data_IF_009329692583
#
_entry.id   IF_009329692583
#
_cell.length_a   1.000
_cell.length_b   1.000
_cell.length_c   1.000
_cell.angle_alpha   90.00
_cell.angle_beta   90.00
_cell.angle_gamma   90.00
#
_symmetry.space_group_name_H-M   'P 1'
#
loop_
_entity.id
_entity.type
_entity.pdbx_description
1 polymer ?
#
# COMPACT_ATOMS: atom_id res chain seq x y z
N UNK A 1 17.84 26.64 -1.97
CA UNK A 1 16.29 27.07 -0.67
C UNK A 1 15.52 25.62 -0.56
N UNK A 2 15.58 25.62 1.25
CA UNK A 2 15.11 24.22 1.53
C UNK A 2 13.62 24.15 1.58
N UNK A 3 13.24 22.58 1.64
CA UNK A 3 11.87 22.53 1.12
C UNK A 3 11.37 22.40 2.87
N UNK A 4 10.17 23.47 3.28
CA UNK A 4 9.27 23.15 3.65
C UNK A 4 8.61 21.92 3.85
N UNK A 5 8.75 21.18 5.40
CA UNK A 5 8.89 19.63 6.11
C UNK A 5 6.80 20.18 5.96
N UNK A 6 6.42 18.85 5.50
CA UNK A 6 5.40 18.53 5.26
C UNK A 6 4.38 17.69 6.39
N UNK A 7 3.47 18.55 6.82
CA UNK A 7 2.57 17.44 8.25
C UNK A 7 2.32 15.84 7.23
N UNK A 8 2.22 15.07 7.59
CA UNK A 8 1.57 14.08 7.21
C UNK A 8 0.21 13.92 7.30
N UNK A 9 -0.26 14.75 6.45
CA UNK A 9 -1.75 14.06 6.91
C UNK A 9 -2.61 14.25 5.19
N UNK A 10 -3.91 13.81 5.20
CA UNK A 10 -4.60 14.54 4.05
C UNK A 10 -4.20 15.78 3.21
N UNK A 11 -3.30 15.62 2.02
CA UNK A 11 -3.89 17.09 1.31
C UNK A 11 -5.23 17.91 1.21
N UNK A 12 -5.95 19.04 1.52
CA UNK A 12 -6.89 19.66 1.33
C UNK A 12 -7.26 19.78 -0.20
N UNK A 13 -6.58 20.55 -0.97
CA UNK A 13 -5.81 20.78 -2.39
C UNK A 13 -6.00 19.76 -3.74
N UNK A 14 -6.97 19.91 -4.24
CA UNK A 14 -7.03 18.37 -5.20
C UNK A 14 -5.57 18.28 -6.19
N UNK A 15 -5.70 19.40 -7.03
CA UNK A 15 -3.93 19.64 -7.65
C UNK A 15 -3.00 19.05 -7.36
N UNK A 16 -2.62 19.71 -6.10
CA UNK A 16 -1.30 19.66 -4.81
C UNK A 16 -1.41 18.47 -4.71
N UNK A 17 -2.49 17.21 -4.36
CA UNK A 17 -2.65 16.32 -3.99
C UNK A 17 -1.92 15.74 -5.00
N UNK A 18 -2.80 15.36 -6.11
CA UNK A 18 -2.64 14.73 -7.51
C UNK A 18 -0.82 14.99 -7.83
N UNK A 19 -0.44 16.17 -8.14
CA UNK A 19 0.93 16.87 -7.79
C UNK A 19 1.87 15.49 -6.68
N UNK A 20 1.82 16.05 -5.50
CA UNK A 20 2.28 15.24 -4.93
C UNK A 20 1.73 14.04 -4.91
N UNK A 21 1.12 12.77 -4.93
CA UNK A 21 0.80 11.77 -5.75
C UNK A 21 1.56 11.27 -6.64
N UNK A 22 1.62 11.80 -7.56
CA UNK A 22 2.39 11.59 -8.71
C UNK A 22 3.88 11.34 -8.35
N UNK A 23 4.55 12.09 -7.85
CA UNK A 23 5.86 12.89 -6.95
C UNK A 23 6.59 11.37 -6.25
N UNK A 24 5.36 11.50 -5.19
CA UNK A 24 5.60 10.33 -4.21
C UNK A 24 5.96 8.87 -5.00
N UNK A 25 4.51 8.95 -5.72
CA UNK A 25 4.55 7.73 -6.32
C UNK A 25 5.72 6.82 -7.09
N UNK A 26 6.31 7.67 -8.09
CA UNK A 26 7.37 7.53 -8.56
C UNK A 26 8.30 6.86 -7.58
N UNK A 27 8.76 8.18 -6.36
CA UNK A 27 9.41 7.64 -5.57
C UNK A 27 9.84 6.14 -5.19
N UNK A 28 8.45 5.72 -4.35
CA UNK A 28 8.24 4.39 -3.87
C UNK A 28 8.44 3.58 -5.13
N UNK A 29 7.73 3.50 -6.23
CA UNK A 29 8.16 2.65 -7.21
C UNK A 29 9.80 2.44 -7.55
N UNK A 30 10.49 3.80 -7.78
CA UNK A 30 12.07 3.41 -7.79
C UNK A 30 12.88 2.80 -6.51
N UNK A 31 12.28 2.71 -5.13
CA UNK A 31 12.69 2.18 -3.97
C UNK A 31 12.10 0.67 -4.24
N UNK A 32 10.95 0.96 -4.65
CA UNK A 32 10.48 -0.87 -4.43
C UNK A 32 11.44 -1.82 -5.41
N UNK A 33 11.34 -1.19 -6.63
CA UNK A 33 12.40 -1.68 -7.91
C UNK A 33 14.24 -1.65 -7.40
N UNK A 34 14.42 -0.67 -6.62
CA UNK A 34 15.96 -0.79 -5.87
C UNK A 34 15.81 -2.28 -4.74
N UNK A 35 14.54 -2.50 -4.07
CA UNK A 35 14.94 -3.02 -2.88
C UNK A 35 14.61 -5.05 -3.73
N UNK A 36 13.89 -5.00 -4.80
CA UNK A 36 13.69 -6.17 -5.16
C UNK A 36 14.80 -6.47 -6.66
N UNK A 37 15.61 -5.65 -6.78
CA UNK A 37 17.14 -5.64 -7.00
C UNK A 37 18.07 -6.17 -6.44
N UNK A 38 18.26 -5.25 -5.26
CA UNK A 38 19.19 -5.72 -4.36
C UNK A 38 19.36 -7.13 -3.39
N UNK A 39 18.10 -7.17 -3.00
CA UNK A 39 17.57 -8.34 -2.01
C UNK A 39 16.96 -9.74 -2.48
N UNK A 40 17.10 -9.66 -3.85
CA UNK A 40 16.51 -10.52 -4.87
C UNK A 40 14.82 -11.17 -4.31
N UNK A 41 14.08 -9.93 -4.14
CA UNK A 41 13.42 -9.95 -3.29
C UNK A 41 11.39 -10.07 -4.08
N UNK A 42 10.85 -11.36 -4.38
CA UNK A 42 9.45 -10.76 -5.21
C UNK A 42 8.23 -9.92 -4.44
N UNK A 43 8.19 -8.78 -4.96
CA UNK A 43 6.95 -7.83 -4.27
C UNK A 43 6.25 -6.94 -5.60
N UNK A 44 5.16 -6.42 -4.91
CA UNK A 44 4.05 -6.33 -5.82
C UNK A 44 3.77 -5.04 -4.77
N UNK A 45 3.37 -3.68 -5.71
CA UNK A 45 3.03 -2.78 -5.29
C UNK A 45 1.33 -2.64 -6.40
N UNK A 46 0.40 -2.27 -5.56
CA UNK A 46 -1.03 -1.47 -5.81
C UNK A 46 -1.50 -0.71 -5.20
N UNK A 47 -1.55 0.69 -6.28
CA UNK A 47 -1.90 1.98 -5.67
C UNK A 47 -3.04 2.69 -6.20
N UNK A 48 -4.05 3.11 -5.62
CA UNK A 48 -4.95 3.87 -6.34
C UNK A 48 -4.68 5.25 -6.31
N UNK A 49 -5.13 6.05 -7.21
CA UNK A 49 -4.90 7.48 -7.39
C UNK A 49 -5.71 7.94 -6.97
N UNK A 50 -5.53 9.50 -6.64
CA UNK A 50 -6.89 10.37 -6.48
C UNK A 50 -7.61 10.81 -7.01
N UNK A 51 -7.36 10.09 -8.52
CA UNK A 51 -8.60 10.03 -9.55
C UNK A 51 -9.06 8.51 -9.79
N UNK A 52 -9.06 7.81 -9.03
CA UNK A 52 -9.79 6.20 -9.03
C UNK A 52 -8.80 5.36 -9.66
N UNK A 53 -7.74 5.94 -10.72
CA UNK A 53 -7.19 4.91 -11.31
C UNK A 53 -6.03 4.05 -11.09
N UNK A 54 -6.20 2.84 -11.15
CA UNK A 54 -4.81 1.97 -10.50
C UNK A 54 -3.61 1.94 -11.34
N UNK A 55 -2.51 1.87 -10.19
CA UNK A 55 -1.75 1.16 -10.99
C UNK A 55 -0.99 0.22 -10.36
N UNK A 56 -0.61 -0.85 -10.89
CA UNK A 56 -0.03 -2.19 -10.62
C UNK A 56 1.80 -2.09 -10.93
N UNK A 57 2.39 -2.44 -10.07
CA UNK A 57 3.55 -2.83 -10.24
C UNK A 57 4.20 -3.99 -9.71
N UNK A 58 4.69 -5.15 -10.49
CA UNK A 58 5.10 -5.90 -10.05
C UNK A 58 6.66 -5.92 -10.05
N UNK A 59 7.77 -6.52 -9.32
CA UNK A 59 9.40 -6.70 -9.38
C UNK A 59 10.06 -6.74 -10.40
N UNK A 60 11.23 -7.90 -10.37
CA UNK A 60 11.68 -8.65 -11.27
C UNK A 60 11.03 -9.41 -12.13
N UNK A 61 10.36 -10.69 -11.53
CA UNK A 61 9.19 -11.95 -11.55
C UNK A 61 8.36 -11.44 -12.56
N UNK A 62 8.37 -11.62 -13.81
CA UNK A 62 7.05 -11.88 -13.98
C UNK A 62 5.60 -12.32 -14.03
N UNK A 63 5.71 -13.55 -13.16
CA UNK A 63 5.00 -14.12 -12.29
C UNK A 63 4.70 -14.07 -10.98
N UNK A 64 5.21 -12.57 -10.71
CA UNK A 64 5.46 -12.39 -9.00
C UNK A 64 3.69 -11.92 -8.57
N UNK A 65 3.38 -11.66 -9.26
CA UNK A 65 1.85 -11.03 -9.00
C UNK A 65 1.22 -12.42 -8.34
N UNK A 66 0.64 -13.25 -9.86
CA UNK A 66 0.82 -14.89 -9.00
C UNK A 66 1.03 -15.00 -7.85
N UNK A 67 2.43 -15.26 -8.03
CA UNK A 67 3.58 -16.15 -6.67
C UNK A 67 2.85 -15.44 -5.38
N UNK A 68 3.13 -13.95 -5.04
CA UNK A 68 2.54 -13.30 -3.96
C UNK A 68 0.44 -13.39 -3.71
N UNK A 69 0.28 -13.63 -4.64
CA UNK A 69 -1.34 -13.85 -4.53
C UNK A 69 -1.75 -15.15 -3.96
N UNK A 70 -0.92 -16.41 -5.01
CA UNK A 70 -0.80 -17.75 -4.06
C UNK A 70 -0.27 -17.95 -2.58
N UNK A 71 0.60 -17.81 -2.32
CA UNK A 71 1.12 -17.27 -0.96
C UNK A 71 0.27 -16.51 0.27
N UNK A 72 -0.37 -15.62 -0.25
CA UNK A 72 -1.38 -14.88 0.46
C UNK A 72 -2.84 -15.49 0.37
N UNK A 73 -3.21 -15.96 -0.55
CA UNK A 73 -4.50 -16.93 -0.46
C UNK A 73 -4.42 -18.27 0.27
N UNK A 74 -2.88 -19.02 -0.03
CA UNK A 74 -3.11 -20.16 1.38
C UNK A 74 -2.43 -19.88 2.56
N UNK A 75 -1.99 -18.33 2.70
CA UNK A 75 -1.93 -18.08 4.65
C UNK A 75 -3.87 -18.10 5.56
N UNK A 76 -3.88 -18.49 6.66
CA UNK A 76 -4.47 -18.35 7.22
C UNK A 76 -5.03 -17.05 7.56
N UNK A 77 -6.33 -17.12 7.88
CA UNK A 77 -7.02 -15.70 7.72
C UNK A 77 -6.42 -14.82 9.17
N UNK A 78 -6.07 -15.85 9.96
CA UNK A 78 -5.89 -15.08 11.40
C UNK A 78 -4.20 -14.76 11.21
N UNK A 79 -3.04 -15.58 10.72
CA UNK A 79 -1.89 -15.27 10.28
C UNK A 79 -1.84 -13.94 9.14
N UNK A 80 -2.68 -13.61 8.67
CA UNK A 80 -2.77 -13.32 7.26
C UNK A 80 -2.61 -11.15 8.09
N UNK A 81 -3.96 -11.37 9.30
CA UNK A 81 -4.42 -10.32 9.93
C UNK A 81 -3.26 -9.81 11.04
N UNK A 82 -2.64 -11.06 11.76
CA UNK A 82 -1.78 -10.33 12.23
C UNK A 82 -0.12 -9.92 11.96
N UNK A 83 -0.14 -10.25 10.53
CA UNK A 83 1.71 -10.06 10.04
C UNK A 83 0.44 -8.66 9.62
N UNK A 84 -0.49 -8.32 9.18
CA UNK A 84 -0.56 -6.93 8.66
C UNK A 84 -1.11 -6.01 9.96
N UNK A 85 -1.48 -6.48 10.85
CA UNK A 85 -1.20 -5.66 12.65
C UNK A 85 -0.07 -5.18 12.71
N UNK A 86 0.82 -6.31 12.81
CA UNK A 86 2.49 -6.12 13.17
C UNK A 86 2.74 -5.00 12.25
N UNK A 87 2.67 -4.88 10.91
CA UNK A 87 3.36 -3.94 10.17
C UNK A 87 2.89 -3.14 10.48
N UNK A 88 1.47 -2.33 10.47
CA UNK A 88 0.78 -1.53 11.16
C UNK A 88 1.56 -0.60 12.26
N UNK A 89 1.61 -1.98 13.09
CA UNK A 89 2.53 -1.21 14.29
C UNK A 89 4.03 -0.67 14.50
N UNK A 90 4.20 -1.45 13.39
CA UNK A 90 6.27 -1.03 13.31
C UNK A 90 5.79 0.31 12.66
N UNK A 91 5.27 0.42 11.53
CA UNK A 91 4.76 1.73 10.56
C UNK A 91 4.19 3.09 11.61
N UNK A 92 3.21 2.86 12.50
CA UNK A 92 2.76 3.62 13.70
C UNK A 92 4.05 4.17 14.48
N UNK A 93 5.10 3.28 14.89
CA UNK A 93 6.27 3.89 15.36
C UNK A 93 6.91 4.98 15.17
N UNK A 94 7.39 4.78 13.49
CA UNK A 94 7.73 5.82 12.91
C UNK A 94 7.92 7.27 12.88
N UNK A 95 6.49 7.17 13.46
CA UNK A 95 5.27 8.46 12.75
C UNK A 95 4.70 8.53 14.20
N UNK A 96 5.79 9.58 15.04
CA UNK A 96 5.00 9.76 16.49
C UNK A 96 3.20 10.40 16.86
N UNK A 97 3.07 11.10 15.44
CA UNK A 97 1.48 12.02 15.55
C UNK A 97 0.69 11.70 14.54
N UNK A 98 0.24 10.14 14.29
CA UNK A 98 -1.00 9.39 13.71
C UNK A 98 -2.11 9.09 14.29
N UNK A 99 -2.63 9.84 15.11
CA UNK A 99 -4.09 9.40 15.55
C UNK A 99 -5.18 10.25 14.38
N UNK A 100 -5.33 9.28 13.31
CA UNK A 100 -6.21 9.11 12.42
C UNK A 100 -6.99 8.14 12.29
N UNK A 101 -8.07 7.84 12.79
CA UNK A 101 -8.85 6.36 12.82
C UNK A 101 -8.55 5.46 11.63
N UNK A 102 -7.65 4.08 11.35
CA UNK A 102 -8.23 3.37 10.33
C UNK A 102 -8.91 2.09 11.29
N UNK A 103 -9.90 2.28 11.31
CA UNK A 103 -10.90 0.67 11.77
C UNK A 103 -10.93 -0.21 10.80
N UNK A 104 -10.01 -1.09 10.75
CA UNK A 104 -9.96 -2.17 10.05
C UNK A 104 -11.50 -2.93 9.71
N UNK A 105 -12.31 -2.79 11.03
CA UNK A 105 -13.50 -3.27 11.11
C UNK A 105 -15.10 -2.30 10.60
N UNK A 106 -14.50 -0.94 10.25
CA UNK A 106 -15.20 -0.04 9.73
C UNK A 106 -15.81 -0.32 8.21
N UNK A 107 -15.36 -1.58 7.84
CA UNK A 107 -15.50 -2.04 6.51
C UNK A 107 -16.51 -3.03 6.41
N UNK A 108 -16.71 -3.19 7.65
CA UNK A 108 -18.01 -4.59 8.15
C UNK A 108 -19.33 -3.74 7.87
N UNK A 109 -19.33 -3.38 6.35
CA UNK A 109 -21.26 -3.84 6.43
C UNK A 109 -21.66 -3.33 4.81
N UNK A 110 -20.61 -3.79 3.91
CA UNK A 110 -21.39 -4.60 2.57
C UNK A 110 -21.68 -5.93 2.62
N UNK A 111 -22.38 -6.55 3.05
CA UNK A 111 -23.07 -7.40 2.89
C UNK A 111 -23.51 -7.74 1.44
N UNK A 112 -23.05 -7.57 0.37
CA UNK A 112 -22.99 -8.07 -0.72
C UNK A 112 -21.22 -9.07 -1.02
N UNK A 113 -21.34 -9.83 -0.41
CA UNK A 113 -20.06 -10.86 -1.46
C UNK A 113 -20.71 -11.75 -1.85
N UNK A 114 -21.28 -11.46 -2.95
CA UNK A 114 -22.01 -12.37 -3.65
C UNK A 114 -21.25 -12.06 -4.90
N UNK A 115 -20.10 -13.22 -5.32
CA UNK A 115 -19.34 -13.74 -6.87
C UNK A 115 -18.21 -12.60 -7.15
N UNK A 116 -17.45 -13.69 -6.41
CA UNK A 116 -16.25 -13.48 -7.33
C UNK A 116 -15.84 -15.25 -6.77
N UNK A 117 -16.01 -15.74 -8.00
CA UNK A 117 -15.82 -17.15 -8.33
C UNK A 117 -14.77 -16.71 -9.12
N UNK A 118 -13.38 -17.17 -8.94
CA UNK A 118 -12.57 -17.24 -9.92
C UNK A 118 -12.80 -19.18 -10.50
#
# INVERSE_FOLDING_TARGET
MGRKKLKIQRLKDMKARQAKYSKRKRGILKKAKELSILCDVELVLLLSSPTGKPTLFVGQNPNGLYNILQKVSNMPFVEREERRAHTMKMLKKSYVNWELEFDPLSLAHNRNVHTLKL
#
